data_IF_217132981820
#
_entry.id   IF_217132981820
#
_cell.length_a   1.000
_cell.length_b   1.000
_cell.length_c   1.000
_cell.angle_alpha   90.00
_cell.angle_beta   90.00
_cell.angle_gamma   90.00
#
_symmetry.space_group_name_H-M   'P 1'
#
loop_
_entity.id
_entity.type
_entity.pdbx_description
1 polymer ?
#
# COMPACT_ATOMS: atom_id res chain seq x y z
N UNK A 1 -1.44 5.54 13.00
CA UNK A 1 -0.58 6.30 13.42
C UNK A 1 0.68 5.17 12.51
N UNK A 2 2.13 5.85 12.11
CA UNK A 2 3.18 5.10 11.52
C UNK A 2 3.51 4.11 12.71
N UNK A 3 3.41 2.91 11.87
CA UNK A 3 4.19 1.34 12.53
C UNK A 3 5.26 1.53 12.31
N UNK A 4 6.38 2.23 13.60
CA UNK A 4 7.68 2.44 13.84
C UNK A 4 8.10 0.64 14.17
N UNK A 5 9.07 0.09 13.45
CA UNK A 5 9.82 -0.80 13.93
C UNK A 5 10.22 -0.93 15.15
N UNK A 6 9.03 -1.13 16.05
CA UNK A 6 9.56 -1.90 17.30
C UNK A 6 10.51 -2.62 17.03
N UNK A 7 11.74 -2.83 18.25
CA UNK A 7 12.66 -4.01 18.50
C UNK A 7 12.59 -5.02 18.30
N UNK A 8 11.84 -5.32 17.50
CA UNK A 8 11.35 -6.91 17.20
C UNK A 8 11.06 -7.30 15.69
N UNK A 9 11.58 -7.06 14.06
CA UNK A 9 11.81 -7.25 13.46
C UNK A 9 13.32 -7.28 13.25
N UNK A 10 14.27 -7.40 14.41
CA UNK A 10 15.70 -7.76 14.23
C UNK A 10 15.94 -9.31 14.60
N UNK A 11 14.84 -9.87 14.82
CA UNK A 11 15.06 -10.83 15.82
C UNK A 11 15.47 -12.20 14.08
N UNK A 12 17.49 -12.48 15.02
CA UNK A 12 17.76 -13.42 13.98
C UNK A 12 17.55 -14.51 14.09
N UNK A 13 17.52 -15.38 12.48
CA UNK A 13 17.05 -16.43 12.94
C UNK A 13 18.25 -17.34 12.33
N UNK A 14 17.99 -18.92 12.91
CA UNK A 14 19.61 -19.43 12.42
C UNK A 14 19.13 -20.60 11.22
N UNK A 15 19.54 -20.21 10.05
CA UNK A 15 19.14 -20.94 8.97
C UNK A 15 19.50 -22.45 8.93
N UNK A 16 20.23 -22.78 9.76
CA UNK A 16 20.84 -24.12 9.92
C UNK A 16 20.47 -25.15 10.86
N UNK A 17 19.80 -24.64 11.98
CA UNK A 17 18.82 -25.09 12.84
C UNK A 17 17.20 -25.12 11.79
N UNK A 18 16.74 -23.99 11.23
CA UNK A 18 15.46 -24.28 10.40
C UNK A 18 15.57 -25.27 9.41
N UNK A 19 16.87 -25.45 9.21
CA UNK A 19 17.19 -26.73 7.96
C UNK A 19 16.67 -27.92 8.26
N UNK A 20 16.78 -28.47 9.74
CA UNK A 20 16.61 -29.23 10.66
C UNK A 20 15.33 -29.51 10.67
N UNK A 21 14.21 -28.88 10.39
CA UNK A 21 12.59 -29.36 10.46
C UNK A 21 12.33 -30.27 9.87
N UNK A 22 11.92 -31.51 10.93
CA UNK A 22 11.21 -32.88 9.67
C UNK A 22 10.14 -31.95 8.91
N UNK A 23 9.45 -32.82 8.41
CA UNK A 23 7.82 -32.81 8.47
C UNK A 23 6.73 -33.12 9.46
N UNK A 24 5.81 -32.04 9.37
CA UNK A 24 5.66 -31.91 11.00
C UNK A 24 4.14 -31.32 10.68
N UNK A 25 2.93 -31.55 11.44
CA UNK A 25 1.80 -31.94 11.86
C UNK A 25 1.47 -31.19 12.99
N UNK A 26 0.20 -30.80 13.22
CA UNK A 26 -0.82 -29.76 14.27
C UNK A 26 -0.46 -30.43 15.89
N UNK A 27 0.20 -29.87 16.28
CA UNK A 27 0.53 -30.14 17.81
C UNK A 27 1.99 -30.95 17.82
N UNK A 28 2.69 -31.42 17.00
CA UNK A 28 4.18 -31.99 17.30
C UNK A 28 4.85 -30.76 17.39
N UNK A 29 5.94 -31.19 18.25
CA UNK A 29 6.96 -30.55 18.57
C UNK A 29 8.58 -30.74 18.23
N UNK A 30 9.23 -30.09 17.98
CA UNK A 30 10.66 -29.87 17.61
C UNK A 30 11.24 -28.94 18.12
N UNK A 31 12.97 -28.97 18.36
CA UNK A 31 13.50 -27.90 18.06
C UNK A 31 13.65 -27.13 17.48
N UNK A 32 13.67 -27.31 16.38
CA UNK A 32 13.58 -26.07 15.47
C UNK A 32 12.13 -25.27 14.94
N UNK A 33 11.31 -25.78 16.09
CA UNK A 33 9.93 -25.22 15.32
C UNK A 33 10.14 -23.77 16.27
N UNK A 34 11.09 -23.88 17.09
CA UNK A 34 11.33 -22.46 17.80
C UNK A 34 12.04 -21.23 17.09
N UNK A 35 12.78 -21.91 16.21
CA UNK A 35 13.35 -21.05 15.11
C UNK A 35 12.13 -20.57 13.71
N UNK A 36 11.21 -21.75 13.47
CA UNK A 36 10.25 -21.36 12.56
C UNK A 36 9.62 -20.64 12.71
N UNK A 37 9.04 -20.59 14.39
CA UNK A 37 8.23 -19.22 14.97
C UNK A 37 8.49 -17.66 15.08
N UNK A 38 9.91 -17.97 14.63
CA UNK A 38 10.72 -16.65 15.11
C UNK A 38 10.93 -15.79 13.68
N UNK A 39 10.83 -16.60 12.64
CA UNK A 39 11.33 -16.73 11.02
C UNK A 39 9.92 -15.83 10.43
N UNK A 40 8.69 -16.54 11.18
CA UNK A 40 7.53 -16.57 11.12
C UNK A 40 7.05 -14.95 11.39
N UNK A 41 7.28 -14.53 12.78
CA UNK A 41 7.15 -12.87 13.59
C UNK A 41 7.82 -12.48 12.98
N UNK A 42 9.12 -12.73 12.20
CA UNK A 42 10.14 -11.50 11.31
C UNK A 42 9.43 -11.63 10.57
N UNK A 43 8.89 -12.09 9.41
CA UNK A 43 8.07 -11.74 8.66
C UNK A 43 6.49 -11.09 8.56
N UNK A 44 6.38 -11.19 9.52
CA UNK A 44 4.86 -10.46 10.02
C UNK A 44 3.94 -12.10 9.84
N UNK A 45 4.13 -12.91 9.56
CA UNK A 45 2.78 -13.87 9.43
C UNK A 45 2.50 -14.35 11.25
N UNK A 46 3.18 -14.46 12.05
CA UNK A 46 2.76 -14.35 13.72
C UNK A 46 2.95 -13.33 14.23
N UNK A 47 1.76 -12.77 14.80
CA UNK A 47 1.24 -11.85 15.69
C UNK A 47 2.25 -12.03 17.11
N UNK A 48 2.73 -10.78 17.80
CA UNK A 48 4.37 -10.82 18.69
C UNK A 48 3.47 -10.86 20.01
N UNK A 49 2.02 -10.33 19.67
CA UNK A 49 1.25 -9.96 21.16
C UNK A 49 0.07 -11.55 21.51
N UNK A 50 0.23 -12.66 20.75
CA UNK A 50 -0.35 -14.04 20.70
C UNK A 50 0.92 -14.59 21.49
N UNK A 51 -0.03 -14.85 22.62
CA UNK A 51 0.39 -16.48 23.37
C UNK A 51 1.16 -17.58 23.03
N UNK A 52 1.77 -17.92 21.82
CA UNK A 52 1.66 -19.02 21.41
C UNK A 52 2.88 -19.90 22.25
N UNK A 53 2.59 -21.24 22.10
CA UNK A 53 3.60 -22.38 22.62
C UNK A 53 4.83 -22.70 21.77
N UNK A 54 5.85 -21.84 22.44
CA UNK A 54 7.18 -22.30 21.74
C UNK A 54 7.76 -23.71 21.37
N UNK A 55 8.22 -23.91 20.35
CA UNK A 55 8.81 -24.91 19.97
C UNK A 55 7.64 -26.18 19.35
N UNK A 56 6.46 -25.39 19.52
CA UNK A 56 5.46 -26.55 19.38
C UNK A 56 4.61 -25.89 18.11
N UNK A 57 4.00 -26.43 17.37
CA UNK A 57 3.47 -26.40 15.97
C UNK A 57 1.84 -26.00 16.48
N UNK A 58 1.25 -25.10 17.05
CA UNK A 58 -0.24 -24.74 17.77
C UNK A 58 -1.23 -24.19 16.78
N UNK A 59 -2.14 -23.86 17.20
CA UNK A 59 -3.11 -23.84 16.11
C UNK A 59 -2.82 -22.17 15.53
N UNK A 60 -2.46 -21.51 16.49
CA UNK A 60 -1.70 -19.71 15.83
C UNK A 60 0.02 -20.22 14.80
N UNK A 61 0.66 -20.91 15.29
CA UNK A 61 1.75 -21.19 14.32
C UNK A 61 1.59 -21.68 12.92
N UNK A 62 0.26 -22.41 12.91
CA UNK A 62 -0.22 -23.09 11.59
C UNK A 62 -0.80 -22.17 10.66
N UNK A 63 -1.45 -21.36 11.57
CA UNK A 63 -2.12 -20.47 10.98
C UNK A 63 -1.47 -19.22 10.15
N UNK A 64 -0.54 -18.74 11.08
CA UNK A 64 0.81 -18.23 10.21
C UNK A 64 1.71 -18.83 9.19
N UNK A 65 1.88 -20.22 9.40
CA UNK A 65 2.30 -21.10 8.35
C UNK A 65 1.37 -20.98 7.03
N UNK A 66 0.21 -21.12 6.80
CA UNK A 66 -0.64 -21.34 5.82
C UNK A 66 -0.54 -20.23 5.53
N UNK A 67 -0.56 -18.85 5.99
CA UNK A 67 -0.36 -17.21 5.78
C UNK A 67 0.79 -17.08 4.57
N UNK A 68 2.11 -17.60 5.70
CA UNK A 68 2.99 -18.05 4.64
C UNK A 68 3.26 -18.62 3.32
N UNK A 69 2.62 -19.49 3.15
CA UNK A 69 2.42 -20.37 2.04
C UNK A 69 1.65 -19.79 1.17
N UNK A 70 0.44 -19.36 1.22
CA UNK A 70 -0.50 -18.70 0.59
C UNK A 70 0.47 -17.45 -0.19
N UNK A 71 1.08 -16.58 0.30
CA UNK A 71 2.08 -15.55 0.11
C UNK A 71 2.79 -15.87 -0.88
N UNK A 72 3.61 -17.12 -0.45
CA UNK A 72 4.47 -17.71 -1.52
C UNK A 72 3.73 -18.86 -2.69
N UNK A 73 2.62 -18.50 -3.02
CA UNK A 73 1.96 -19.45 -3.94
C UNK A 73 2.44 -20.85 -3.65
N UNK A 74 2.32 -21.40 -2.79
CA UNK A 74 2.28 -22.56 -2.26
C UNK A 74 0.83 -23.32 -2.00
N UNK A 75 0.40 -24.50 -1.83
CA UNK A 75 -0.27 -25.14 -0.64
C UNK A 75 -0.27 -24.69 0.35
N UNK A 76 -1.23 -24.23 1.37
CA UNK A 76 -1.63 -24.00 2.24
C UNK A 76 -2.03 -25.03 3.30
N UNK A 77 -1.03 -26.11 3.34
CA UNK A 77 -1.17 -27.55 4.16
C UNK A 77 -0.95 -26.98 5.81
N UNK A 78 -0.30 -25.93 6.02
CA UNK A 78 0.01 -25.62 7.53
C UNK A 78 0.94 -26.73 8.16
N UNK A 79 1.50 -27.53 6.78
CA UNK A 79 2.91 -28.63 7.56
C UNK A 79 4.28 -27.84 6.87
N UNK A 80 5.05 -28.46 7.43
CA UNK A 80 6.74 -28.09 7.27
C UNK A 80 7.12 -28.98 6.05
N UNK A 81 6.37 -29.25 5.01
CA UNK A 81 6.61 -29.65 3.68
C UNK A 81 7.79 -29.54 3.10
N UNK A 82 8.42 -30.34 2.22
CA UNK A 82 9.84 -30.43 1.67
C UNK A 82 9.51 -28.93 0.78
N UNK A 83 8.49 -28.57 -0.11
CA UNK A 83 8.24 -27.17 -0.73
C UNK A 83 8.07 -26.05 0.76
N UNK A 84 7.59 -25.81 1.48
CA UNK A 84 7.99 -24.70 2.69
C UNK A 84 9.03 -24.94 3.40
N UNK A 85 9.71 -26.14 3.59
CA UNK A 85 11.67 -25.99 4.05
C UNK A 85 12.16 -25.38 3.17
N UNK A 86 11.82 -25.75 1.67
CA UNK A 86 12.79 -24.97 0.63
C UNK A 86 12.57 -23.17 0.76
N UNK A 87 11.38 -23.17 0.63
CA UNK A 87 10.71 -21.77 1.01
C UNK A 87 11.79 -20.64 2.15
N UNK A 88 11.46 -21.60 3.14
CA UNK A 88 12.09 -20.64 4.13
C UNK A 88 13.88 -20.34 3.93
N UNK A 89 14.36 -21.72 3.64
CA UNK A 89 15.65 -21.89 3.12
C UNK A 89 16.24 -20.83 1.82
N UNK A 90 15.11 -20.27 1.21
CA UNK A 90 15.86 -19.81 -0.33
C UNK A 90 15.93 -18.05 0.27
N UNK A 91 17.40 -17.39 -0.22
CA UNK A 91 17.38 -16.28 0.15
C UNK A 91 16.57 -15.33 -0.89
N UNK A 92 16.55 -13.89 0.63
CA UNK A 92 15.44 -13.21 0.42
C UNK A 92 15.57 -11.76 0.68
N UNK A 93 14.80 -10.76 0.07
CA UNK A 93 14.44 -9.65 0.98
C UNK A 93 14.75 -9.62 2.73
N UNK A 94 15.16 -8.76 3.66
CA UNK A 94 15.00 -8.48 4.64
C UNK A 94 13.56 -8.32 5.34
N UNK A 95 13.09 -7.59 4.17
CA UNK A 95 11.42 -6.41 4.95
C UNK A 95 10.46 -7.58 4.98
N UNK A 96 9.74 -7.35 5.97
CA UNK A 96 8.72 -8.14 6.04
C UNK A 96 7.28 -8.14 4.80
N UNK A 97 6.93 -9.22 4.92
CA UNK A 97 5.71 -9.63 3.70
C UNK A 97 4.15 -9.33 4.32
N UNK A 98 4.09 -8.73 5.39
CA UNK A 98 2.56 -8.33 6.16
C UNK A 98 3.28 -7.34 7.44
N UNK A 99 1.95 -6.59 7.64
CA UNK A 99 0.85 -5.83 7.06
C UNK A 99 1.15 -5.57 5.79
N UNK A 100 2.46 -5.14 5.33
CA UNK A 100 3.11 -4.65 4.53
C UNK A 100 2.29 -4.41 3.02
N UNK A 101 1.00 -4.01 2.59
CA UNK A 101 0.49 -4.53 1.38
C UNK A 101 1.34 -3.89 0.29
N UNK A 102 1.42 -4.93 -0.63
CA UNK A 102 2.12 -4.54 -1.99
C UNK A 102 1.75 -2.82 -2.81
N UNK A 103 1.08 -2.40 -2.35
CA UNK A 103 0.48 -1.32 -3.24
C UNK A 103 -0.17 -0.12 -2.01
N UNK A 104 0.50 -0.54 -0.96
CA UNK A 104 -0.62 0.40 0.34
C UNK A 104 0.67 0.98 1.46
N UNK A 105 2.00 1.23 1.05
CA UNK A 105 2.92 1.47 1.60
C UNK A 105 2.67 3.01 1.53
N UNK A 106 2.96 3.61 0.11
CA UNK A 106 3.30 5.19 -0.18
C UNK A 106 4.01 5.76 -0.65
N UNK A 107 3.65 6.46 -1.87
CA UNK A 107 4.70 7.68 -2.16
C UNK A 107 5.48 8.67 -2.05
N UNK A 108 6.59 8.61 -2.90
CA UNK A 108 7.50 9.89 -2.14
C UNK A 108 6.39 11.31 -2.65
N UNK A 109 6.78 12.43 -2.33
CA UNK A 109 5.76 13.15 -2.91
C UNK A 109 6.37 14.05 -3.69
N UNK A 110 7.76 13.98 -4.07
CA UNK A 110 8.54 14.58 -5.05
C UNK A 110 9.28 13.56 -5.90
N UNK A 111 9.05 13.64 -7.41
CA UNK A 111 10.08 12.51 -8.35
C UNK A 111 11.09 12.44 -8.75
N UNK A 112 12.32 13.79 -8.60
CA UNK A 112 13.07 14.07 -8.31
C UNK A 112 14.13 13.47 -7.45
N UNK A 113 14.67 12.26 -7.24
CA UNK A 113 15.28 11.58 -6.21
C UNK A 113 17.02 11.78 -6.29
N UNK A 114 17.73 11.75 -5.48
CA UNK A 114 18.89 11.52 -5.17
C UNK A 114 19.46 10.63 -4.42
N UNK A 115 20.61 10.18 -5.15
CA UNK A 115 21.30 8.81 -4.26
C UNK A 115 22.84 9.04 -4.42
N UNK A 116 23.36 8.24 -3.13
CA UNK A 116 25.03 8.25 -3.12
C UNK A 116 25.58 6.85 -2.87
N UNK A 117 26.60 6.52 -3.40
CA UNK A 117 27.08 5.13 -3.11
C UNK A 117 27.87 5.30 -1.89
N UNK A 118 28.03 4.83 -0.82
CA UNK A 118 28.62 4.47 0.21
C UNK A 118 30.05 3.21 0.48
N UNK A 119 29.74 2.45 1.42
CA UNK A 119 30.59 1.61 0.98
C UNK A 119 30.27 0.36 -0.03
N UNK A 120 31.09 -0.14 -1.19
CA UNK A 120 30.73 -0.84 -1.96
C UNK A 120 31.54 -2.57 -1.70
N UNK A 121 30.89 -3.89 -2.19
CA UNK A 121 31.65 -5.17 -2.52
C UNK A 121 33.20 -4.97 -3.32
N UNK A 122 33.89 -5.65 -2.60
CA UNK A 122 35.05 -5.84 -3.47
C UNK A 122 35.10 -7.24 -4.24
N UNK A 123 34.47 -7.95 -4.43
CA UNK A 123 34.01 -8.98 -5.13
C UNK A 123 33.59 -8.73 -6.50
N UNK A 124 33.11 -7.88 -6.80
CA UNK A 124 33.39 -7.37 -8.09
C UNK A 124 33.66 -5.93 -8.16
N UNK A 125 34.02 -5.35 -9.13
CA UNK A 125 34.42 -3.86 -9.47
C UNK A 125 33.58 -2.32 -9.31
N UNK A 126 34.28 -1.70 -8.49
CA UNK A 126 33.49 -1.05 -7.97
C UNK A 126 32.05 -0.17 -9.14
N UNK A 127 32.78 0.11 -10.56
CA UNK A 127 32.17 0.59 -11.15
C UNK A 127 31.41 -0.13 -12.03
N UNK A 128 31.58 -1.65 -11.82
CA UNK A 128 30.42 -3.00 -12.45
C UNK A 128 29.21 -2.87 -11.42
N UNK A 129 29.62 -2.83 -10.18
CA UNK A 129 28.58 -2.61 -9.00
C UNK A 129 27.65 -1.28 -9.49
N UNK A 130 28.41 -0.39 -8.93
CA UNK A 130 27.53 1.33 -9.61
C UNK A 130 26.85 1.11 -10.73
N UNK A 131 27.34 0.35 -12.20
CA UNK A 131 26.74 0.28 -13.19
C UNK A 131 24.94 -0.48 -13.18
N UNK A 132 25.23 -1.61 -12.29
CA UNK A 132 24.07 -2.75 -12.24
C UNK A 132 22.96 -2.06 -11.63
N UNK A 133 23.46 -0.99 -10.60
CA UNK A 133 22.14 -0.26 -9.74
C UNK A 133 22.30 0.58 -10.68
N UNK A 134 23.34 1.51 -10.87
CA UNK A 134 22.26 2.84 -11.94
C UNK A 134 21.35 1.92 -13.19
N UNK A 135 21.64 0.60 -13.46
CA UNK A 135 20.44 0.28 -14.47
C UNK A 135 19.30 0.05 -13.88
N UNK A 136 19.51 -0.47 -12.61
CA UNK A 136 18.18 -0.77 -11.58
C UNK A 136 17.22 0.38 -11.80
N UNK A 137 18.17 1.59 -11.19
CA UNK A 137 17.62 3.15 -11.61
C UNK A 137 16.92 3.59 -12.59
N UNK A 138 17.30 2.98 -13.70
CA UNK A 138 16.72 3.49 -14.87
C UNK A 138 15.89 2.78 -15.07
N UNK A 139 15.80 1.39 -15.17
CA UNK A 139 14.78 0.36 -15.47
C UNK A 139 13.30 1.05 -14.94
N UNK A 140 13.49 1.30 -13.27
CA UNK A 140 12.07 2.07 -12.28
C UNK A 140 11.85 3.61 -12.90
N UNK A 141 12.98 4.53 -13.43
CA UNK A 141 12.76 5.47 -14.46
C UNK A 141 11.79 5.03 -15.56
N UNK A 142 12.20 4.29 -16.24
CA UNK A 142 11.48 3.51 -17.27
C UNK A 142 10.03 3.08 -17.10
N UNK A 143 9.58 3.60 -15.78
CA UNK A 143 8.25 2.58 -15.43
C UNK A 143 6.90 3.71 -15.99
N UNK A 144 7.08 4.72 -16.60
CA UNK A 144 6.53 6.11 -16.97
C UNK A 144 5.79 6.80 -16.44
N UNK A 145 6.38 7.07 -14.62
CA UNK A 145 5.40 7.58 -14.12
C UNK A 145 6.01 9.28 -12.90
N UNK A 146 7.33 9.70 -14.40
CA UNK A 146 8.12 10.83 -14.28
C UNK A 146 9.00 11.15 -13.02
N UNK A 147 9.46 9.61 -12.76
CA UNK A 147 10.57 9.65 -11.50
C UNK A 147 12.36 9.82 -12.39
N UNK A 148 12.92 10.36 -11.44
CA UNK A 148 14.16 10.98 -11.70
C UNK A 148 15.08 10.97 -10.81
N UNK A 149 16.44 9.93 -11.15
CA UNK A 149 17.73 9.86 -10.26
C UNK A 149 18.64 10.92 -10.38
N UNK A 150 19.09 11.27 -9.30
CA UNK A 150 20.62 11.97 -9.47
C UNK A 150 21.51 11.60 -8.55
N UNK A 151 22.88 10.87 -9.46
CA UNK A 151 23.73 10.45 -8.35
C UNK A 151 24.39 11.85 -7.83
N UNK A 152 24.72 12.02 -6.41
CA UNK A 152 25.56 13.20 -5.41
C UNK A 152 26.75 12.46 -4.45
N UNK A 153 27.24 13.09 -4.30
CA UNK A 153 28.07 12.43 -3.33
C UNK A 153 27.74 12.56 -1.56
N UNK A 154 27.94 11.81 -0.81
CA UNK A 154 27.30 11.70 0.70
C UNK A 154 27.10 12.53 1.30
N UNK A 155 28.34 13.47 0.82
CA UNK A 155 28.44 14.53 2.09
C UNK A 155 27.15 15.72 1.32
N UNK A 156 26.40 15.54 0.40
CA UNK A 156 25.73 16.37 -0.23
C UNK A 156 24.13 15.85 0.33
N UNK A 157 24.12 15.19 1.41
CA UNK A 157 23.09 14.41 1.62
C UNK A 157 21.82 13.94 1.03
N UNK A 158 22.21 12.90 0.22
CA UNK A 158 21.34 12.38 -0.61
C UNK A 158 20.34 11.55 0.46
N UNK A 159 18.85 11.34 -0.57
CA UNK A 159 17.35 10.71 -0.69
C UNK A 159 17.88 9.45 -0.27
N UNK A 160 18.85 8.78 -0.56
CA UNK A 160 19.11 7.42 -0.76
C UNK A 160 20.58 7.25 -0.73
N UNK A 161 20.87 6.32 0.29
CA UNK A 161 22.02 5.98 0.80
C UNK A 161 22.67 4.38 0.47
N UNK A 162 23.19 4.07 -0.66
CA UNK A 162 23.02 2.58 -1.17
C UNK A 162 24.52 2.02 -0.68
N UNK A 163 24.61 0.89 0.14
CA UNK A 163 25.95 0.21 0.42
C UNK A 163 26.04 -0.90 1.16
N UNK A 164 26.91 -1.52 1.06
CA UNK A 164 26.86 -2.96 1.12
C UNK A 164 27.34 -3.00 3.30
N UNK A 165 27.04 -3.59 3.84
CA UNK A 165 27.21 -3.67 5.46
C UNK A 165 27.44 -4.99 5.46
N UNK A 166 28.26 -4.81 6.85
CA UNK A 166 28.35 -6.80 7.20
C UNK A 166 26.58 -7.53 7.88
N UNK A 167 26.86 -8.50 7.64
CA UNK A 167 25.43 -9.31 7.91
C UNK A 167 24.68 -9.14 9.25
N UNK A 168 25.83 -8.77 10.23
CA UNK A 168 24.97 -8.22 11.37
C UNK A 168 24.55 -6.22 11.58
N UNK A 169 24.06 -6.52 10.31
CA UNK A 169 23.35 -5.22 10.57
C UNK A 169 22.50 -4.58 11.18
N UNK A 170 22.98 -3.28 12.30
CA UNK A 170 22.24 -2.51 13.20
C UNK A 170 21.04 -1.93 12.94
N UNK A 171 20.63 -1.89 11.69
CA UNK A 171 19.24 -1.17 10.82
C UNK A 171 18.21 -2.23 11.37
N UNK A 172 18.85 -3.41 9.82
CA UNK A 172 17.95 -4.78 9.87
C UNK A 172 18.78 -5.75 10.11
N UNK A 173 19.03 -6.79 10.71
CA UNK A 173 19.84 -8.01 10.42
C UNK A 173 19.81 -8.94 8.97
N UNK A 174 20.95 -8.86 7.96
CA UNK A 174 21.13 -9.70 7.63
C UNK A 174 21.39 -11.01 7.02
N UNK A 175 21.69 -11.75 8.63
CA UNK A 175 22.33 -12.72 8.85
C UNK A 175 20.84 -13.90 8.41
N UNK A 176 21.89 -15.13 7.87
CA UNK A 176 21.17 -16.19 7.17
C UNK A 176 20.81 -16.42 5.49
N UNK A 177 19.76 -16.29 5.42
CA UNK A 177 18.88 -16.17 3.83
C UNK A 177 18.83 -14.60 3.64
N UNK A 178 18.98 -13.83 4.09
CA UNK A 178 18.81 -12.19 3.95
C UNK A 178 20.01 -11.68 2.41
N UNK A 179 19.73 -11.07 1.72
CA UNK A 179 20.40 -10.67 0.60
C UNK A 179 20.54 -9.01 0.82
N UNK A 180 19.59 -8.42 0.81
CA UNK A 180 19.24 -7.31 1.34
C UNK A 180 18.38 -6.55 2.29
N UNK A 181 18.50 -5.42 2.48
CA UNK A 181 17.27 -4.69 2.93
C UNK A 181 17.46 -3.38 2.67
N UNK A 182 15.84 -2.34 2.41
CA UNK A 182 15.67 -1.05 2.03
C UNK A 182 14.92 -0.17 3.00
N UNK A 183 14.31 0.40 2.97
CA UNK A 183 13.38 1.55 3.65
C UNK A 183 11.97 1.73 2.52
N UNK A 184 10.95 2.83 3.06
CA UNK A 184 10.13 3.14 2.33
C UNK A 184 9.88 4.71 2.29
N UNK A 185 9.08 5.68 1.60
CA UNK A 185 9.78 7.52 1.38
C UNK A 185 9.56 7.78 3.07
N UNK A 186 9.73 8.67 3.00
CA UNK A 186 9.61 9.73 4.27
C UNK A 186 7.40 9.59 4.59
N UNK A 187 7.32 9.22 6.06
CA UNK A 187 6.57 9.11 6.52
C UNK A 187 5.77 8.17 6.62
N UNK A 188 6.35 6.93 5.67
CA UNK A 188 5.83 5.25 5.77
C UNK A 188 7.40 4.53 6.21
N UNK A 189 8.55 5.15 5.72
CA UNK A 189 9.52 4.48 7.21
C UNK A 189 9.14 3.86 7.57
N UNK A 190 10.08 2.62 7.81
CA UNK A 190 9.89 1.94 9.05
C UNK A 190 11.43 1.31 10.07
N UNK A 191 12.49 1.86 8.90
CA UNK A 191 14.20 1.40 9.70
C UNK A 191 14.10 2.67 10.44
N UNK A 192 14.52 3.64 9.45
CA UNK A 192 14.83 5.00 9.68
C UNK A 192 14.10 6.15 10.10
N UNK A 193 14.29 7.25 11.02
CA UNK A 193 13.78 8.49 10.97
C UNK A 193 14.32 9.52 10.02
N UNK A 194 14.08 10.15 8.81
CA UNK A 194 14.92 10.87 8.00
C UNK A 194 15.23 10.48 6.65
N UNK A 195 16.19 10.95 6.45
CA UNK A 195 17.19 11.04 5.16
C UNK A 195 18.74 10.79 5.82
N UNK A 196 19.38 9.84 4.95
CA UNK A 196 19.06 9.35 4.10
C UNK A 196 18.53 7.82 3.96
N UNK A 197 17.46 7.62 2.98
CA UNK A 197 17.08 6.40 3.71
C UNK A 197 17.84 5.40 3.00
N UNK A 198 17.85 4.34 4.06
CA UNK A 198 19.29 3.12 3.51
C UNK A 198 19.08 1.54 2.84
N UNK A 199 19.81 1.60 1.33
CA UNK A 199 19.54 0.11 1.07
C UNK A 199 20.61 -0.25 1.31
N UNK A 200 20.57 -1.54 1.61
CA UNK A 200 21.63 -2.41 2.54
C UNK A 200 22.09 -3.19 1.91
N UNK A 201 23.08 -3.77 1.37
CA UNK A 201 23.50 -5.12 0.75
C UNK A 201 24.50 -6.16 1.81
N UNK A 202 24.09 -6.99 1.86
CA UNK A 202 25.01 -8.20 2.95
C UNK A 202 26.26 -8.23 2.24
N UNK A 203 27.02 -7.91 2.48
CA UNK A 203 28.56 -7.89 2.32
C UNK A 203 29.03 -9.39 2.45
N UNK A 204 28.52 -9.88 2.91
CA UNK A 204 28.89 -11.77 3.22
C UNK A 204 28.57 -12.97 2.24
N UNK A 205 27.46 -11.98 1.25
CA UNK A 205 27.10 -12.66 -0.05
C UNK A 205 27.83 -12.58 -0.92
N UNK A 206 27.77 -14.10 -2.22
CA UNK A 206 28.35 -14.12 -3.09
C UNK A 206 28.04 -13.12 -4.10
N UNK A 207 28.68 -11.57 -4.10
CA UNK A 207 27.43 -11.05 -5.10
C UNK A 207 28.20 -11.25 -6.93
N UNK A 208 28.39 -11.00 -7.90
CA UNK A 208 27.86 -10.76 -9.02
C UNK A 208 27.59 -10.06 -10.07
N UNK A 209 27.52 -10.46 -11.11
CA UNK A 209 26.70 -9.21 -12.28
C UNK A 209 25.74 -10.63 -13.29
N UNK A 210 24.56 -11.16 -13.70
CA UNK A 210 24.21 -11.80 -14.17
C UNK A 210 24.43 -13.16 -14.04
N UNK A 211 24.63 -13.29 -12.80
CA UNK A 211 24.85 -15.06 -12.34
C UNK A 211 24.94 -14.67 -10.83
N UNK A 212 24.51 -16.01 -10.20
CA UNK A 212 25.05 -16.27 -8.28
C UNK A 212 24.22 -15.33 -8.23
N UNK A 213 23.84 -14.99 -7.01
CA UNK A 213 23.64 -13.11 -6.64
C UNK A 213 23.81 -12.05 -7.50
N UNK A 214 22.48 -11.64 -7.97
CA UNK A 214 22.77 -10.68 -9.16
C UNK A 214 22.86 -9.45 -8.51
N UNK A 215 24.10 -8.49 -8.78
CA UNK A 215 23.72 -7.32 -8.12
C UNK A 215 22.49 -6.57 -8.87
N UNK A 216 22.33 -6.42 -10.11
CA UNK A 216 21.26 -5.39 -10.16
C UNK A 216 19.91 -5.72 -9.87
N UNK A 217 19.42 -7.44 -9.63
CA UNK A 217 18.41 -8.08 -9.40
C UNK A 217 17.98 -7.27 -8.21
N UNK A 218 18.90 -7.40 -7.22
CA UNK A 218 18.42 -6.93 -5.69
C UNK A 218 18.36 -5.82 -5.95
N UNK A 219 19.26 -5.17 -6.71
CA UNK A 219 19.06 -3.27 -6.16
C UNK A 219 17.67 -3.15 -6.76
N UNK A 220 17.11 -3.62 -8.17
CA UNK A 220 16.07 -3.60 -8.66
C UNK A 220 14.87 -3.77 -7.64
N UNK A 221 15.03 -5.12 -6.80
CA UNK A 221 13.82 -5.46 -6.17
C UNK A 221 14.35 -4.01 -4.49
N UNK A 222 15.49 -4.00 -4.36
CA UNK A 222 15.47 -2.92 -3.32
C UNK A 222 14.85 -1.73 -3.45
N UNK A 223 15.23 -1.07 -4.83
CA UNK A 223 14.37 0.03 -4.52
C UNK A 223 12.98 0.17 -5.02
N UNK A 224 12.25 -0.70 -5.65
CA UNK A 224 10.60 -0.63 -5.22
C UNK A 224 10.54 -0.39 -3.92
N UNK A 225 11.13 -0.65 -2.60
CA UNK A 225 10.77 -0.44 -1.86
C UNK A 225 11.08 1.43 -1.31
N UNK A 226 12.06 1.20 -1.99
CA UNK A 226 12.58 2.56 -1.73
C UNK A 226 11.40 3.57 -2.35
N UNK A 227 10.98 3.44 -3.50
CA UNK A 227 9.53 3.45 -4.15
C UNK A 227 8.43 3.75 -3.64
N UNK A 228 8.24 2.64 -2.75
CA UNK A 228 6.78 2.97 -1.60
C UNK A 228 5.98 1.41 -2.10
N UNK A 229 6.61 0.34 -2.71
CA UNK A 229 5.89 -0.72 -2.95
C UNK A 229 6.15 -1.79 -1.81
N UNK A 230 5.31 -2.91 -1.34
CA UNK A 230 5.74 -3.83 -0.92
C UNK A 230 6.56 -4.74 -1.09
N UNK A 231 5.63 -5.90 -0.78
CA UNK A 231 6.29 -7.20 -1.47
C UNK A 231 5.10 -7.99 -2.23
N UNK A 232 5.18 -8.12 -3.26
CA UNK A 232 3.97 -8.74 -4.24
C UNK A 232 4.32 -10.36 -4.07
N UNK A 233 2.98 -11.30 -3.99
CA UNK A 233 3.00 -12.49 -3.75
C UNK A 233 2.71 -12.89 -5.50
N UNK A 234 2.90 -12.28 -6.09
CA UNK A 234 2.81 -12.94 -7.65
C UNK A 234 4.47 -13.51 -8.44
N UNK A 235 4.18 -14.77 -8.27
CA UNK A 235 5.48 -15.20 -8.54
C UNK A 235 6.30 -14.56 -10.02
N UNK A 236 7.10 -14.48 -10.11
CA UNK A 236 8.18 -13.86 -11.00
C UNK A 236 7.85 -12.39 -10.78
N UNK A 237 7.53 -12.08 -10.27
CA UNK A 237 7.23 -10.22 -9.78
C UNK A 237 8.75 -9.63 -9.41
N UNK A 238 9.45 -8.87 -9.90
CA UNK A 238 10.28 -8.14 -9.24
C UNK A 238 10.63 -7.82 -7.72
N UNK A 239 9.09 -7.45 -7.44
CA UNK A 239 8.94 -7.18 -6.09
C UNK A 239 8.50 -8.59 -4.83
N UNK A 240 8.14 -9.94 -5.96
CA UNK A 240 8.68 -11.01 -5.14
C UNK A 240 9.66 -11.20 -3.98
N UNK A 241 9.56 -11.73 -2.63
CA UNK A 241 10.16 -11.41 -1.45
C UNK A 241 11.76 -12.11 -1.87
N UNK A 242 11.48 -13.98 -3.10
CA UNK A 242 12.23 -14.47 -2.55
C UNK A 242 13.55 -14.06 -3.92
N UNK A 243 14.78 -14.63 -3.95
CA UNK A 243 15.85 -14.49 -4.87
C UNK A 243 14.90 -15.94 -6.29
N UNK A 244 15.16 -15.81 -7.28
CA UNK A 244 14.53 -16.77 -7.85
C UNK A 244 15.32 -16.68 -9.28
N UNK A 245 16.56 -16.08 -9.21
CA UNK A 245 17.55 -15.84 -10.61
C UNK A 245 17.43 -14.17 -11.08
N UNK A 246 18.49 -13.91 -12.18
CA UNK A 246 18.63 -12.87 -12.67
C UNK A 246 17.35 -12.55 -13.41
N UNK A 247 16.86 -11.11 -12.98
CA UNK A 247 15.51 -10.58 -13.00
C UNK A 247 16.07 -8.72 -13.50
N UNK A 248 16.00 -8.26 -14.63
CA UNK A 248 16.62 -7.12 -15.13
C UNK A 248 15.26 -5.94 -15.94
N UNK A 249 13.56 -6.67 -15.63
CA UNK A 249 13.05 -6.31 -16.43
C UNK A 249 11.65 -5.99 -15.20
N UNK A 250 10.87 -5.07 -15.30
CA UNK A 250 9.93 -4.58 -14.56
C UNK A 250 9.12 -5.94 -15.20
N UNK A 251 8.24 -6.51 -14.25
CA UNK A 251 6.73 -7.79 -14.73
C UNK A 251 5.41 -6.89 -14.57
N UNK A 252 4.62 -7.19 -15.11
CA UNK A 252 3.22 -6.26 -15.06
C UNK A 252 2.74 -5.42 -13.55
N UNK A 253 2.67 -6.76 -12.88
CA UNK A 253 2.50 -6.81 -11.75
C UNK A 253 3.46 -5.30 -10.63
N UNK A 254 4.39 -5.38 -11.19
CA UNK A 254 5.60 -4.16 -10.60
C UNK A 254 5.31 -2.90 -11.41
N UNK A 255 4.88 -2.65 -12.65
CA UNK A 255 4.33 -1.85 -13.81
C UNK A 255 2.82 -1.59 -13.00
N UNK A 256 1.78 -2.25 -12.81
CA UNK A 256 0.65 -1.69 -11.77
C UNK A 256 0.55 -1.17 -10.87
N UNK A 257 2.01 -1.61 -10.11
CA UNK A 257 2.15 -1.23 -8.48
C UNK A 257 2.44 -0.12 -8.48
N UNK A 258 3.52 0.26 -9.34
CA UNK A 258 4.60 1.61 -9.55
C UNK A 258 3.70 2.84 -9.74
N UNK A 259 2.97 2.29 -11.22
CA UNK A 259 1.72 3.24 -11.69
C UNK A 259 0.60 3.56 -10.80
N UNK A 260 0.22 2.40 -10.34
CA UNK A 260 -1.11 2.63 -9.18
C UNK A 260 -0.32 3.35 -8.06
N UNK A 261 1.09 3.18 -7.25
CA UNK A 261 1.63 4.46 -6.57
C UNK A 261 1.66 5.78 -6.90
N UNK A 262 2.11 5.82 -8.03
CA UNK A 262 2.56 7.22 -8.69
C UNK A 262 1.45 7.74 -9.60
N UNK A 263 0.74 7.40 -9.92
CA UNK A 263 -0.94 8.05 -10.73
C UNK A 263 -1.10 8.75 -9.39
N UNK A 264 -2.15 9.61 -10.24
CA UNK A 264 -2.92 10.87 -9.23
C UNK A 264 -3.72 10.29 -8.08
N UNK A 265 -3.75 11.06 -6.64
CA UNK A 265 -4.39 10.56 -5.65
C UNK A 265 -6.00 10.36 -5.75
N UNK A 266 -6.25 10.65 -7.02
CA UNK A 266 -7.54 10.27 -7.06
C UNK A 266 -7.92 9.80 -8.27
N UNK A 267 -8.12 8.50 -9.15
CA UNK A 267 -8.78 8.11 -9.87
C UNK A 267 -9.95 7.77 -10.29
N UNK A 268 -10.58 8.21 -11.10
CA UNK A 268 -12.17 7.80 -11.72
C UNK A 268 -11.72 6.09 -12.65
N UNK A 269 -12.14 5.13 -11.82
CA UNK A 269 -12.26 3.89 -12.21
C UNK A 269 -13.58 3.61 -13.02
N UNK A 270 -13.95 2.99 -13.94
CA UNK A 270 -15.09 2.53 -14.38
C UNK A 270 -15.72 1.30 -14.22
N UNK A 271 -16.72 1.59 -13.03
CA UNK A 271 -17.23 -0.24 -13.29
C UNK A 271 -18.56 -0.25 -13.26
N UNK A 272 -19.01 -1.36 -14.00
CA UNK A 272 -20.05 -1.90 -14.68
C UNK A 272 -21.26 -2.18 -13.27
N UNK A 273 -22.46 -2.18 -13.56
CA UNK A 273 -23.33 -2.45 -13.06
C UNK A 273 -23.67 -3.72 -12.49
N UNK A 274 -22.81 -4.75 -13.18
CA UNK A 274 -22.62 -5.87 -12.87
C UNK A 274 -21.72 -6.02 -11.86
N UNK A 275 -20.79 -5.78 -11.91
CA UNK A 275 -19.61 -5.57 -11.70
C UNK A 275 -19.73 -5.15 -9.51
N UNK A 276 -20.24 -3.96 -9.08
CA UNK A 276 -21.14 -3.33 -8.28
C UNK A 276 -22.51 -4.42 -7.51
N UNK A 277 -23.26 -5.12 -9.13
CA UNK A 277 -23.98 -6.07 -8.23
C UNK A 277 -23.96 -6.70 -7.11
N UNK A 278 -22.62 -7.50 -7.02
CA UNK A 278 -21.60 -8.53 -6.42
C UNK A 278 -21.91 -8.07 -4.54
N UNK A 279 -22.17 -6.43 -4.65
CA UNK A 279 -21.69 -5.86 -3.42
C UNK A 279 -23.52 -5.44 -3.01
N UNK A 280 -24.69 -6.06 -3.78
CA UNK A 280 -25.82 -5.53 -3.89
C UNK A 280 -26.85 -6.38 -3.76
N UNK A 281 -27.91 -5.95 -3.15
CA UNK A 281 -29.10 -6.72 -3.46
C UNK A 281 -30.19 -5.67 -3.54
N UNK A 282 -30.60 -5.55 -4.70
CA UNK A 282 -32.08 -4.66 -4.96
C UNK A 282 -31.52 -3.42 -5.87
N UNK A 283 -32.14 -2.92 -6.69
CA UNK A 283 -32.72 -2.04 -7.43
C UNK A 283 -32.46 -0.33 -7.19
N UNK A 284 -32.27 -0.17 -5.54
CA UNK A 284 -32.42 1.17 -5.17
C UNK A 284 -30.89 2.08 -5.06
N UNK A 285 -30.97 3.24 -5.49
CA UNK A 285 -29.90 4.06 -6.02
C UNK A 285 -29.17 4.21 -4.63
N UNK A 286 -30.00 4.45 -3.60
CA UNK A 286 -29.35 4.86 -2.07
C UNK A 286 -27.73 4.17 -1.80
N UNK A 287 -27.99 2.86 -2.53
CA UNK A 287 -26.98 2.02 -1.68
C UNK A 287 -25.89 1.47 -2.35
N UNK A 288 -25.72 2.60 -3.67
CA UNK A 288 -24.63 2.46 -4.59
C UNK A 288 -23.47 3.51 -4.39
N UNK A 289 -23.52 4.27 -2.76
CA UNK A 289 -22.50 4.68 -2.23
C UNK A 289 -21.68 3.50 -1.79
N UNK A 290 -22.24 2.41 -0.85
CA UNK A 290 -22.01 1.32 -0.16
C UNK A 290 -21.27 0.05 -1.13
N UNK A 291 -21.81 -0.21 -2.52
CA UNK A 291 -21.28 -0.78 -2.83
C UNK A 291 -19.99 -0.20 -3.65
N UNK A 292 -19.70 0.90 -4.26
CA UNK A 292 -18.30 1.58 -4.55
C UNK A 292 -18.00 1.76 -3.43
N UNK A 293 -17.94 2.07 -2.47
CA UNK A 293 -17.03 1.55 -1.28
C UNK A 293 -16.11 0.37 -1.06
N UNK A 294 -17.24 -0.27 -1.05
CA UNK A 294 -16.58 -1.92 -0.78
C UNK A 294 -16.10 -2.19 -2.30
N UNK A 295 -16.41 -1.84 -2.97
CA UNK A 295 -15.47 -1.97 -4.59
C UNK A 295 -14.59 -1.63 -4.49
N UNK A 296 -13.90 -0.52 -4.15
CA UNK A 296 -12.91 0.75 -4.05
C UNK A 296 -11.85 -0.68 -2.63
N UNK A 297 -11.97 -0.65 -1.65
CA UNK A 297 -11.77 -1.00 -0.87
C UNK A 297 -11.08 -2.60 -1.20
N UNK A 298 -12.12 -3.39 -1.95
CA UNK A 298 -11.34 -4.90 -2.17
C UNK A 298 -10.11 -4.80 -3.25
N UNK A 299 -10.26 -3.75 -3.82
CA UNK A 299 -9.19 -2.98 -4.90
C UNK A 299 -7.91 -2.16 -3.93
N UNK A 300 -7.78 -2.13 -2.74
CA UNK A 300 -6.46 -1.45 -2.05
C UNK A 300 -6.94 0.05 -1.78
N UNK A 301 -8.06 0.59 -2.37
CA UNK A 301 -8.33 1.75 -2.19
C UNK A 301 -8.72 2.21 -0.26
N UNK A 302 -8.47 3.82 -0.20
CA UNK A 302 -9.10 3.81 0.87
C UNK A 302 -10.75 3.75 1.30
N UNK A 303 -11.05 4.61 0.10
CA UNK A 303 -12.51 4.82 -0.03
C UNK A 303 -12.82 4.82 -1.48
N UNK A 304 -13.67 4.74 -2.11
CA UNK A 304 -14.96 4.75 -3.24
C UNK A 304 -16.05 5.50 -3.18
N UNK A 305 -16.30 6.56 -4.03
CA UNK A 305 -17.37 7.37 -4.29
C UNK A 305 -18.11 7.21 -5.37
N UNK A 306 -19.04 6.79 -5.63
CA UNK A 306 -19.48 6.85 -7.06
C UNK A 306 -19.52 8.42 -7.05
N UNK A 307 -19.67 8.51 -8.80
CA UNK A 307 -19.70 9.19 -9.73
C UNK A 307 -20.49 8.99 -11.08
N UNK A 308 -21.48 9.91 -11.56
CA UNK A 308 -21.81 9.37 -12.58
C UNK A 308 -21.66 10.46 -13.96
N UNK A 309 -21.15 9.78 -15.08
CA UNK A 309 -21.05 10.47 -16.29
C UNK A 309 -21.86 10.62 -16.55
N UNK A 310 -22.87 9.96 -16.86
CA UNK A 310 -24.69 9.96 -18.04
C UNK A 310 -25.37 9.43 -16.99
N UNK A 311 -26.75 9.90 -17.91
CA UNK A 311 -28.24 9.17 -16.39
C UNK A 311 -28.22 7.76 -17.12
N UNK A 312 -28.37 6.71 -15.83
CA UNK A 312 -28.34 5.64 -15.89
C UNK A 312 -27.05 4.92 -15.76
N UNK A 313 -26.10 5.72 -16.64
CA UNK A 313 -24.57 4.89 -16.57
C UNK A 313 -23.82 5.08 -15.53
N UNK A 314 -23.43 4.15 -14.99
CA UNK A 314 -22.57 4.43 -13.42
C UNK A 314 -21.07 3.82 -14.06
N UNK A 315 -20.33 4.74 -14.98
CA UNK A 315 -19.34 4.48 -15.07
C UNK A 315 -17.81 4.61 -14.62
N UNK A 316 -18.46 5.59 -13.46
CA UNK A 316 -17.06 6.05 -12.36
C UNK A 316 -17.47 5.81 -10.76
N UNK A 317 -16.41 5.14 -10.06
CA UNK A 317 -16.11 5.10 -8.94
C UNK A 317 -14.84 6.31 -8.62
N UNK A 318 -14.92 7.21 -8.23
CA UNK A 318 -14.03 8.14 -7.51
C UNK A 318 -13.42 7.43 -6.68
N UNK A 319 -12.10 6.85 -6.88
CA UNK A 319 -11.39 5.84 -5.44
C UNK A 319 -10.02 6.52 -5.19
N UNK A 320 -10.36 6.60 -3.93
CA UNK A 320 -9.35 7.59 -3.22
C UNK A 320 -8.64 6.73 -2.50
N UNK A 321 -6.81 6.96 -2.87
CA UNK A 321 -5.76 5.90 -2.26
C UNK A 321 -5.69 5.96 -0.49
N UNK A 322 -5.28 5.10 0.12
CA UNK A 322 -3.85 4.94 1.04
C UNK A 322 -3.79 6.51 1.46
N UNK A 323 -3.62 7.17 2.59
CA UNK A 323 -2.53 7.94 2.74
C UNK A 323 -3.82 9.80 2.32
N UNK A 324 -4.48 9.43 1.30
CA UNK A 324 -5.47 10.78 1.30
C UNK A 324 -6.63 10.95 1.66
N UNK A 325 -7.16 10.04 2.54
CA UNK A 325 -8.39 10.25 3.41
C UNK A 325 -8.24 8.57 4.11
N UNK A 326 -8.73 8.92 5.24
CA UNK A 326 -8.89 7.79 6.41
C UNK A 326 -10.62 8.11 6.29
N UNK A 327 -10.91 6.42 6.64
CA UNK A 327 -12.33 5.74 6.98
C UNK A 327 -12.46 5.96 8.47
N UNK A 328 -13.50 6.48 9.02
CA UNK A 328 -13.31 7.15 10.24
C UNK A 328 -15.17 7.31 10.92
N UNK A 329 -15.31 6.19 11.78
CA UNK A 329 -16.53 5.51 12.51
C UNK A 329 -17.15 7.08 12.96
N UNK A 330 -18.63 6.65 12.87
CA UNK A 330 -19.48 7.82 13.41
C UNK A 330 -20.99 7.60 13.62
N UNK A 331 -21.67 7.63 14.52
CA UNK A 331 -22.91 7.03 15.14
C UNK A 331 -23.37 7.87 14.72
N UNK A 332 -24.84 7.50 14.34
CA UNK A 332 -25.90 8.50 13.86
C UNK A 332 -26.20 9.67 15.19
N UNK A 333 -26.23 9.24 16.23
CA UNK A 333 -26.15 10.27 17.44
C UNK A 333 -25.09 11.72 17.03
N UNK A 334 -24.33 10.99 17.06
CA UNK A 334 -22.80 12.13 16.28
C UNK A 334 -23.02 12.94 15.31
N UNK A 335 -23.48 12.05 14.47
CA UNK A 335 -24.19 13.23 13.37
C UNK A 335 -25.42 14.18 12.92
N UNK A 336 -26.15 13.79 14.09
CA UNK A 336 -27.30 14.13 14.47
C UNK A 336 -27.53 15.27 15.58
N UNK A 337 -26.22 15.65 15.69
CA UNK A 337 -26.04 16.74 16.87
C UNK A 337 -24.65 18.13 16.11
N UNK A 338 -24.78 17.80 14.60
CA UNK A 338 -24.32 18.43 13.64
C UNK A 338 -25.35 19.00 12.75
N UNK A 339 -26.28 17.96 13.01
CA UNK A 339 -27.61 18.09 12.05
C UNK A 339 -28.98 17.68 12.54
N UNK A 340 -29.93 18.43 13.45
CA UNK A 340 -31.27 17.13 14.17
C UNK A 340 -32.23 17.21 13.24
N UNK A 341 -31.78 16.91 11.99
CA UNK A 341 -33.09 16.49 10.85
C UNK A 341 -32.34 14.54 10.54
N UNK A 342 -33.18 13.63 10.38
CA UNK A 342 -33.16 12.66 10.01
C UNK A 342 -33.25 12.32 8.78
N UNK A 343 -33.18 12.88 7.54
CA UNK A 343 -32.83 12.36 6.17
C UNK A 343 -31.65 12.47 5.78
N UNK A 344 -31.31 11.01 4.87
CA UNK A 344 -30.03 10.81 4.11
C UNK A 344 -29.79 11.91 3.45
N UNK A 345 -29.76 12.86 3.43
CA UNK A 345 -29.25 13.95 2.55
C UNK A 345 -28.80 14.88 4.10
N UNK A 346 -29.65 14.75 4.92
CA UNK A 346 -28.72 15.94 6.65
C UNK A 346 -27.26 15.22 6.87
N UNK A 347 -27.17 13.94 6.53
CA UNK A 347 -25.72 13.01 6.94
C UNK A 347 -24.74 13.88 5.71
N UNK A 348 -24.97 13.93 4.78
CA UNK A 348 -23.88 14.70 4.00
C UNK A 348 -23.32 15.72 5.12
N UNK A 349 -23.95 17.01 5.08
CA UNK A 349 -24.07 17.98 6.05
C UNK A 349 -23.17 17.78 7.58
N UNK A 350 -23.34 16.24 7.97
CA UNK A 350 -23.40 16.22 9.32
C UNK A 350 -21.87 15.82 9.11
N UNK A 351 -21.43 14.77 8.26
CA UNK A 351 -20.33 14.77 7.83
C UNK A 351 -19.24 15.03 7.71
N UNK A 352 -19.35 15.95 6.40
CA UNK A 352 -18.53 17.64 6.36
C UNK A 352 -18.36 18.51 7.88
N UNK A 353 -19.06 18.68 8.36
CA UNK A 353 -18.66 19.35 9.97
C UNK A 353 -17.96 18.39 10.59
N UNK A 354 -18.28 17.09 10.60
CA UNK A 354 -17.48 16.58 11.75
C UNK A 354 -16.18 16.31 11.30
N UNK A 355 -15.96 15.95 10.04
CA UNK A 355 -14.44 15.84 9.80
C UNK A 355 -14.12 17.56 9.69
N UNK A 356 -14.43 18.13 9.37
CA UNK A 356 -14.14 19.69 9.55
C UNK A 356 -13.81 19.48 11.18
N UNK A 357 -14.11 19.78 12.10
CA UNK A 357 -14.22 19.78 13.39
C UNK A 357 -13.04 18.76 14.12
N UNK A 358 -12.63 17.53 13.38
CA UNK A 358 -11.69 16.42 12.85
C UNK A 358 -10.52 17.17 12.40
N UNK A 359 -10.39 18.59 12.07
CA UNK A 359 -9.01 18.70 11.30
C UNK A 359 -8.90 18.65 9.79
N UNK A 360 -9.99 17.62 9.25
CA UNK A 360 -9.53 17.08 7.85
C UNK A 360 -10.57 18.69 6.54
N UNK A 361 -10.46 18.37 5.83
CA UNK A 361 -10.69 19.47 4.66
C UNK A 361 -12.58 19.22 4.33
N UNK A 362 -12.68 17.90 4.43
CA UNK A 362 -14.19 17.60 3.94
C UNK A 362 -14.12 15.85 4.87
N UNK A 363 -15.61 15.88 4.70
CA UNK A 363 -16.26 14.23 4.96
C UNK A 363 -17.07 14.21 4.02
N UNK A 364 -17.03 12.69 3.83
CA UNK A 364 -18.26 12.55 2.63
C UNK A 364 -18.83 11.14 3.57
N UNK A 365 -20.18 10.86 4.25
CA UNK A 365 -20.77 9.89 4.42
C UNK A 365 -20.54 8.58 3.55
N UNK A 366 -20.18 7.68 3.94
CA UNK A 366 -20.48 6.08 4.12
C UNK A 366 -20.96 5.29 5.20
N UNK A 367 -21.43 4.07 4.41
CA UNK A 367 -21.77 3.32 5.33
C UNK A 367 -21.42 1.93 4.77
N UNK A 368 -20.37 0.97 6.01
CA UNK A 368 -20.35 -0.53 6.46
C UNK A 368 -21.82 -1.22 6.47
N UNK A 369 -22.60 -0.85 6.45
CA UNK A 369 -23.78 -2.08 6.98
C UNK A 369 -25.36 -1.33 6.40
N UNK A 370 -25.50 -1.90 5.91
CA UNK A 370 -27.63 -1.63 5.02
C UNK A 370 -28.26 -1.08 6.42
N UNK A 371 -28.58 0.19 6.08
CA UNK A 371 -29.03 1.01 6.93
C UNK A 371 -28.33 1.93 8.31
N UNK A 372 -27.12 1.29 8.54
CA UNK A 372 -26.12 2.11 9.34
C UNK A 372 -24.95 3.15 8.44
N UNK A 373 -25.43 4.83 9.27
CA UNK A 373 -24.86 5.65 8.69
C UNK A 373 -23.61 5.26 10.02
N UNK A 374 -22.47 4.27 9.81
CA UNK A 374 -21.57 4.18 10.76
C UNK A 374 -20.38 4.84 10.04
N UNK A 375 -19.80 5.34 8.96
CA UNK A 375 -18.44 5.92 8.38
C UNK A 375 -18.63 7.32 8.05
N UNK A 376 -17.24 7.88 7.95
CA UNK A 376 -17.03 8.83 7.24
C UNK A 376 -15.92 8.73 6.60
N UNK A 377 -15.76 8.92 5.36
CA UNK A 377 -14.60 9.18 4.46
C UNK A 377 -14.51 11.13 4.82
N UNK A 378 -13.18 11.09 5.33
CA UNK A 378 -12.53 12.24 5.83
C UNK A 378 -10.88 12.48 5.04
N UNK A 379 -11.37 13.45 3.69
CA UNK A 379 -10.40 14.01 3.16
C UNK A 379 -9.30 14.59 3.73
N UNK A 380 -8.23 14.89 3.95
CA UNK A 380 -7.10 15.43 4.49
C UNK A 380 -6.83 16.53 3.65
N UNK A 381 -6.42 17.62 4.16
CA UNK A 381 -5.94 18.86 3.94
C UNK A 381 -5.24 18.85 2.85
N UNK A 382 -4.91 19.45 1.93
CA UNK A 382 -4.09 19.50 0.62
C UNK A 382 -4.24 18.59 -0.45
N UNK A 383 -5.15 17.86 -0.27
CA UNK A 383 -5.64 16.83 -1.25
C UNK A 383 -6.97 17.37 -1.78
N UNK A 384 -7.97 18.21 -1.36
CA UNK A 384 -9.19 18.69 -1.93
C UNK A 384 -9.42 20.40 -1.70
N UNK A 385 -10.05 20.49 -2.11
CA UNK A 385 -10.78 22.46 -2.29
C UNK A 385 -11.76 21.84 -1.91
N UNK A 386 -12.52 22.85 -1.04
CA UNK A 386 -14.11 23.36 -1.21
C UNK A 386 -14.03 24.43 -1.71
N UNK A 387 -15.02 24.36 -3.11
CA UNK A 387 -15.59 25.17 -4.20
C UNK A 387 -16.59 26.14 -4.17
N UNK A 388 -17.06 26.95 -3.68
CA UNK A 388 -18.86 27.23 -4.14
C UNK A 388 -18.79 27.31 -5.75
N UNK A 389 -19.95 27.12 -6.14
CA UNK A 389 -20.35 27.22 -7.48
C UNK A 389 -22.34 27.04 -7.37
N UNK A 390 -22.25 27.97 -8.52
CA UNK A 390 -23.84 28.66 -8.74
C UNK A 390 -24.64 27.38 -9.19
N UNK A 391 -26.05 27.58 -8.52
CA UNK A 391 -26.93 26.59 -9.32
C UNK A 391 -26.87 26.97 -10.80
N UNK A 392 -26.42 28.13 -10.69
CA UNK A 392 -26.88 28.67 -12.63
C UNK A 392 -25.58 28.49 -13.64
N UNK A 393 -24.00 27.94 -12.48
CA UNK A 393 -22.69 27.19 -13.25
C UNK A 393 -23.03 25.55 -13.81
N UNK A 394 -23.70 24.98 -12.03
CA UNK A 394 -24.29 23.77 -12.28
C UNK A 394 -25.15 23.51 -13.97
N UNK A 395 -26.05 23.76 -13.64
CA UNK A 395 -26.81 24.00 -14.52
C UNK A 395 -26.08 24.06 -16.07
N UNK A 396 -24.95 24.71 -16.47
CA UNK A 396 -24.34 24.35 -17.52
C UNK A 396 -24.03 22.93 -17.90
N UNK A 397 -23.47 22.26 -17.13
CA UNK A 397 -22.49 21.08 -16.92
C UNK A 397 -24.04 20.35 -17.21
N UNK A 398 -25.16 20.06 -16.43
CA UNK A 398 -26.32 19.23 -16.58
C UNK A 398 -27.68 20.32 -16.50
N UNK A 399 -28.50 20.26 -17.06
CA UNK A 399 -30.14 21.70 -16.73
C UNK A 399 -30.64 20.73 -16.27
N UNK A 400 -30.98 19.94 -15.60
CA UNK A 400 -31.76 18.77 -14.58
C UNK A 400 -31.53 19.38 -13.44
N UNK A 401 -32.63 19.60 -12.68
CA UNK A 401 -32.71 20.20 -10.92
C UNK A 401 -32.86 19.45 -9.70
N UNK A 402 -32.88 17.95 -10.27
CA UNK A 402 -33.17 16.88 -9.23
C UNK A 402 -31.65 16.08 -8.69
N UNK A 403 -31.51 16.31 -7.55
CA UNK A 403 -30.15 16.02 -6.63
C UNK A 403 -29.28 14.96 -6.80
N UNK A 404 -30.11 13.86 -7.77
CA UNK A 404 -29.25 13.33 -8.09
C UNK A 404 -28.23 13.82 -9.46
N UNK A 405 -28.55 14.62 -9.85
CA UNK A 405 -27.86 15.41 -10.87
C UNK A 405 -26.93 16.42 -11.12
N UNK A 406 -26.83 16.86 -9.55
CA UNK A 406 -26.07 17.68 -9.23
C UNK A 406 -24.46 16.56 -8.95
N UNK A 407 -24.81 15.38 -8.68
CA UNK A 407 -23.19 14.75 -8.91
C UNK A 407 -22.34 14.91 -10.24
N UNK A 408 -23.20 14.72 -11.61
CA UNK A 408 -22.92 14.77 -12.69
C UNK A 408 -22.16 16.23 -12.84
N UNK A 409 -23.03 17.41 -12.51
CA UNK A 409 -22.44 18.83 -12.58
C UNK A 409 -21.75 19.04 -12.00
N UNK A 410 -21.27 18.60 -10.89
CA UNK A 410 -20.44 19.45 -9.93
C UNK A 410 -19.17 18.25 -10.35
N UNK A 411 -19.28 17.35 -10.74
CA UNK A 411 -17.70 16.52 -11.24
C UNK A 411 -17.24 16.73 -12.67
N UNK A 412 -18.46 17.30 -13.78
CA UNK A 412 -17.57 17.94 -14.81
C UNK A 412 -17.21 19.60 -14.70
N UNK A 413 -17.99 20.41 -13.60
CA UNK A 413 -17.81 21.36 -13.28
C UNK A 413 -16.04 21.91 -12.83
N UNK A 414 -16.04 20.57 -11.90
CA UNK A 414 -14.50 20.70 -10.96
C UNK A 414 -13.25 20.37 -12.19
N UNK A 415 -13.93 18.97 -13.14
CA UNK A 415 -13.24 19.07 -14.23
C UNK A 415 -12.73 19.79 -14.93
N UNK A 416 -13.45 20.92 -15.69
CA UNK A 416 -13.60 21.85 -16.45
C UNK A 416 -12.46 23.05 -15.78
N UNK A 417 -12.23 22.75 -14.46
CA UNK A 417 -11.42 23.57 -13.14
C UNK A 417 -10.14 23.42 -13.25
N UNK A 418 -9.42 21.91 -13.79
CA UNK A 418 -8.64 21.13 -13.13
C UNK A 418 -8.36 19.88 -12.69
N UNK A 419 -9.53 20.29 -11.66
CA UNK A 419 -9.67 18.90 -10.59
C UNK A 419 -9.85 17.49 -11.27
N UNK A 420 -9.65 16.84 -10.35
CA UNK A 420 -9.79 15.38 -11.22
C UNK A 420 -11.16 14.76 -10.86
N UNK A 421 -11.83 15.15 -10.11
CA UNK A 421 -13.02 14.91 -9.44
C UNK A 421 -13.93 15.71 -8.79
N UNK A 422 -15.31 16.06 -8.73
CA UNK A 422 -15.88 16.75 -8.19
C UNK A 422 -17.09 16.36 -6.87
N UNK A 423 -17.07 16.33 -5.89
CA UNK A 423 -18.50 15.86 -5.21
C UNK A 423 -19.21 17.12 -4.62
N UNK A 424 -20.36 16.78 -4.97
CA UNK A 424 -21.41 17.65 -4.17
C UNK A 424 -21.45 17.63 -2.32
N UNK A 425 -21.35 18.80 -1.93
CA UNK A 425 -21.30 19.22 -0.95
C UNK A 425 -22.74 19.90 -0.41
N UNK A 426 -23.69 19.52 0.51
CA UNK A 426 -25.01 20.01 0.52
C UNK A 426 -24.65 21.08 1.89
N UNK A 427 -25.45 22.14 2.29
CA UNK A 427 -25.63 22.49 3.57
C UNK A 427 -27.37 22.19 4.13
N UNK A 428 -28.27 22.20 3.18
CA UNK A 428 -29.53 22.01 3.16
C UNK A 428 -30.00 21.18 2.23
N UNK A 429 -31.26 20.90 2.69
CA UNK A 429 -32.00 20.07 1.52
C UNK A 429 -32.44 21.16 0.25
N UNK A 430 -31.81 20.69 -0.68
CA UNK A 430 -31.69 21.92 -2.66
C UNK A 430 -30.90 22.82 -1.99
N UNK A 431 -30.07 22.58 -1.18
CA UNK A 431 -29.37 24.24 -1.19
C UNK A 431 -27.77 23.60 -1.38
N UNK A 432 -26.71 24.02 -2.42
CA UNK A 432 -25.47 23.38 -2.85
C UNK A 432 -24.86 24.15 -2.31
N UNK A 433 -23.75 23.94 -1.14
CA UNK A 433 -23.23 25.26 -0.49
C UNK A 433 -21.59 25.20 -1.38
N UNK A 434 -21.32 24.19 -1.95
CA UNK A 434 -20.02 23.58 -2.76
C UNK A 434 -19.30 22.81 -3.17
N UNK A 435 -18.77 22.55 -3.73
CA UNK A 435 -18.05 20.94 -4.44
C UNK A 435 -16.72 20.65 -3.60
N UNK A 436 -16.45 19.39 -3.16
CA UNK A 436 -15.45 19.18 -2.83
C UNK A 436 -14.98 18.70 -4.21
N UNK A 437 -13.56 19.57 -4.45
CA UNK A 437 -13.15 19.11 -5.47
C UNK A 437 -11.65 18.66 -5.27
N UNK A 438 -11.48 17.08 -5.95
CA UNK A 438 -10.32 16.80 -5.29
C UNK A 438 -9.41 16.97 -6.66
N UNK A 439 -7.66 16.72 -6.26
CA UNK A 439 -6.57 17.45 -6.75
C UNK A 439 -6.20 16.30 -7.38
#
# INVERSE_FOLDING_TARGET
MPMMITPSFSVSVDSKILATLPELGIGEKHAAVGEMQSYLKRFGYLNRNESIKLGTLDDQTIDALKSFQRFLGLDPTGRTDAATLKAFLQKRCGLPDSPVAFQAVGPWTRRNLSYAFGNLTNQVTAVAAQTAIQNALNTWQGAGVGLSFTQVQTSQNPDILIEWRPANDPDLNMTGTILAHADFPPGFSIIVKGLPLPVHFDNSETWAIGANTDIQTVALHELGHILGLGHSSVAGAVMFPTYGGALTTLQQDDLNGIRFLYSDAVIVQDATLQQLGQYFPQTDFHYFHVAAHRWARDRGFVAGVPCHEELNDLRGIICIKPGYADVTDATVQQLSSYFPQNSTEHFHVAAHRLAQARGYVAGIPCHEQFQDLRGIICIKRGFADVRDATTQELQQYFPQTSIHYFHVAANRWAQARGYRAGIPCHEEYQNLRGIICLR
#
